data_IF_151271395471
#
_entry.id   IF_151271395471
#
_cell.length_a   1.000
_cell.length_b   1.000
_cell.length_c   1.000
_cell.angle_alpha   90.00
_cell.angle_beta   90.00
_cell.angle_gamma   90.00
#
_symmetry.space_group_name_H-M   'P 1'
#
loop_
_entity.id
_entity.type
_entity.pdbx_description
1 polymer ?
#
# COMPACT_ATOMS: atom_id res chain seq x y z
N UNK A 1 83.28 -32.59 -40.50
CA UNK A 1 83.03 -32.44 -41.80
C UNK A 1 81.12 -32.46 -41.47
N UNK A 2 80.35 -31.57 -41.31
CA UNK A 2 78.86 -31.62 -40.85
C UNK A 2 78.61 -30.59 -41.64
N UNK A 3 77.87 -30.95 -42.96
CA UNK A 3 77.12 -29.97 -44.08
C UNK A 3 75.77 -29.32 -43.05
N UNK A 4 75.88 -27.49 -42.89
CA UNK A 4 74.26 -27.45 -42.63
C UNK A 4 73.73 -27.22 -44.05
N UNK A 5 72.31 -28.02 -43.82
CA UNK A 5 71.34 -28.20 -44.77
C UNK A 5 70.37 -26.40 -44.60
N UNK A 6 70.81 -25.16 -45.41
CA UNK A 6 69.78 -24.35 -45.52
C UNK A 6 68.25 -24.27 -46.04
N UNK A 7 67.56 -24.57 -45.19
CA UNK A 7 66.12 -24.54 -45.60
C UNK A 7 65.51 -23.15 -45.85
N UNK A 8 65.46 -23.19 -47.29
CA UNK A 8 64.95 -21.94 -48.06
C UNK A 8 63.15 -21.94 -47.42
N UNK A 9 62.67 -20.54 -47.04
CA UNK A 9 61.53 -20.31 -46.77
C UNK A 9 60.73 -20.58 -48.28
N UNK A 10 59.68 -21.16 -48.37
CA UNK A 10 58.40 -21.37 -48.97
C UNK A 10 58.09 -20.33 -49.39
N UNK A 11 58.24 -18.69 -50.14
CA UNK A 11 57.24 -17.77 -50.28
C UNK A 11 56.01 -18.21 -50.60
N UNK A 12 54.75 -18.51 -50.06
CA UNK A 12 53.40 -18.66 -50.49
C UNK A 12 53.19 -17.20 -51.09
N UNK A 13 52.76 -17.50 -52.18
CA UNK A 13 52.16 -16.43 -53.58
C UNK A 13 51.28 -15.80 -52.92
N UNK A 14 50.89 -14.64 -51.97
CA UNK A 14 49.77 -13.55 -52.35
C UNK A 14 49.15 -13.78 -53.61
N UNK A 15 47.69 -14.55 -53.49
CA UNK A 15 46.64 -14.39 -54.46
C UNK A 15 46.17 -12.93 -54.12
N UNK A 16 45.95 -12.25 -55.38
CA UNK A 16 45.27 -11.00 -55.59
C UNK A 16 43.93 -11.09 -55.09
N UNK A 17 43.30 -11.09 -54.28
CA UNK A 17 41.58 -10.75 -54.32
C UNK A 17 41.03 -10.24 -55.09
N UNK A 18 39.93 -10.60 -55.61
CA UNK A 18 39.35 -9.76 -57.19
C UNK A 18 38.32 -9.27 -56.19
N UNK A 19 37.53 -7.75 -57.46
CA UNK A 19 36.97 -6.86 -57.05
C UNK A 19 36.18 -7.26 -56.66
N UNK A 20 35.47 -8.18 -57.00
CA UNK A 20 33.95 -8.72 -57.00
C UNK A 20 34.00 -9.50 -55.87
N UNK A 21 35.26 -10.05 -55.35
CA UNK A 21 35.69 -11.10 -54.43
C UNK A 21 35.18 -10.06 -52.89
N UNK A 22 35.46 -9.19 -53.27
CA UNK A 22 35.73 -7.79 -52.16
C UNK A 22 34.58 -7.66 -52.01
N UNK A 23 33.77 -7.51 -53.27
CA UNK A 23 32.50 -7.04 -52.73
C UNK A 23 30.97 -7.95 -52.72
N UNK A 24 31.45 -8.99 -53.20
CA UNK A 24 30.57 -10.04 -52.66
C UNK A 24 31.11 -10.27 -50.84
N UNK A 25 32.40 -10.05 -50.08
CA UNK A 25 32.69 -10.52 -48.74
C UNK A 25 32.12 -9.27 -48.01
N UNK A 26 32.12 -7.88 -48.19
CA UNK A 26 31.47 -7.05 -47.93
C UNK A 26 30.32 -7.10 -47.84
N UNK A 27 29.54 -7.31 -48.65
CA UNK A 27 27.85 -7.25 -48.87
C UNK A 27 27.19 -8.33 -47.95
N UNK A 28 27.90 -9.50 -48.12
CA UNK A 28 27.58 -10.61 -47.18
C UNK A 28 27.93 -10.28 -45.52
N UNK A 29 28.93 -9.82 -45.17
CA UNK A 29 29.78 -9.06 -43.72
C UNK A 29 28.42 -7.75 -43.88
N UNK A 30 28.21 -7.20 -44.04
CA UNK A 30 27.34 -5.89 -43.93
C UNK A 30 25.90 -6.72 -43.90
N UNK A 31 25.26 -8.19 -44.33
CA UNK A 31 24.09 -8.48 -44.01
C UNK A 31 23.71 -9.41 -43.04
N UNK A 32 25.35 -9.57 -42.43
CA UNK A 32 25.64 -10.73 -40.88
C UNK A 32 25.51 -10.06 -40.11
N UNK A 33 26.39 -8.62 -40.13
CA UNK A 33 26.49 -7.46 -38.91
C UNK A 33 25.07 -7.18 -38.57
N UNK A 34 24.08 -6.54 -39.73
CA UNK A 34 22.60 -5.43 -39.58
C UNK A 34 22.17 -7.10 -38.97
N UNK A 35 22.11 -8.21 -39.10
CA UNK A 35 21.39 -9.11 -38.28
C UNK A 35 22.01 -9.60 -36.97
N UNK A 36 23.42 -9.41 -36.91
CA UNK A 36 23.40 -9.60 -35.05
C UNK A 36 22.99 -8.10 -34.81
N UNK A 37 22.98 -6.45 -35.35
CA UNK A 37 22.32 -5.75 -34.44
C UNK A 37 21.04 -5.64 -34.16
N UNK A 38 20.23 -6.64 -34.84
CA UNK A 38 18.73 -6.69 -35.01
C UNK A 38 18.36 -7.44 -33.76
N UNK A 39 19.25 -8.40 -34.11
CA UNK A 39 19.19 -9.58 -32.62
C UNK A 39 19.45 -9.20 -31.56
N UNK A 40 20.54 -8.15 -31.24
CA UNK A 40 21.00 -7.27 -30.48
C UNK A 40 20.05 -6.21 -29.43
N UNK A 41 19.25 -5.66 -30.50
CA UNK A 41 18.50 -5.17 -30.74
C UNK A 41 16.99 -5.37 -29.80
N UNK A 42 16.59 -6.38 -30.35
CA UNK A 42 15.30 -7.52 -29.83
C UNK A 42 15.77 -7.62 -28.10
N UNK A 43 16.97 -8.27 -28.20
CA UNK A 43 17.21 -9.24 -26.77
C UNK A 43 17.26 -7.76 -26.21
N UNK A 44 18.32 -6.63 -26.24
CA UNK A 44 18.25 -5.38 -25.40
C UNK A 44 16.44 -5.29 -24.77
N UNK A 45 15.90 -5.18 -26.05
CA UNK A 45 14.77 -4.71 -25.55
C UNK A 45 13.62 -6.07 -24.50
N UNK A 46 13.79 -7.41 -24.93
CA UNK A 46 13.57 -8.51 -24.08
C UNK A 46 13.67 -8.38 -22.82
N UNK A 47 15.53 -7.74 -22.66
CA UNK A 47 15.80 -7.74 -21.18
C UNK A 47 14.60 -6.69 -20.42
N UNK A 48 14.83 -5.52 -20.86
CA UNK A 48 14.11 -4.28 -20.28
C UNK A 48 12.65 -4.82 -20.05
N UNK A 49 11.80 -5.32 -20.80
CA UNK A 49 10.35 -5.95 -20.59
C UNK A 49 10.73 -6.29 -18.79
N UNK A 50 10.99 -7.79 -19.32
CA UNK A 50 11.49 -8.94 -18.26
C UNK A 50 11.95 -7.94 -17.04
N UNK A 51 12.71 -7.18 -17.02
CA UNK A 51 13.37 -6.16 -15.77
C UNK A 51 12.01 -5.46 -15.53
N UNK A 52 11.46 -4.20 -16.19
CA UNK A 52 9.56 -4.07 -15.65
C UNK A 52 8.62 -4.49 -15.12
N UNK A 53 8.71 -6.15 -15.80
CA UNK A 53 7.48 -6.93 -15.42
C UNK A 53 8.09 -7.39 -13.71
N UNK A 54 9.10 -7.63 -13.71
CA UNK A 54 10.09 -8.08 -12.33
C UNK A 54 9.30 -6.90 -10.91
N UNK A 55 9.68 -5.53 -11.53
CA UNK A 55 9.65 -4.37 -10.72
C UNK A 55 7.74 -4.15 -10.14
N UNK A 56 7.15 -4.43 -11.26
CA UNK A 56 5.72 -4.66 -10.84
C UNK A 56 5.15 -5.61 -10.38
N UNK A 57 6.10 -7.00 -10.51
CA UNK A 57 5.41 -7.63 -9.23
C UNK A 57 6.17 -7.42 -8.55
N UNK A 58 7.26 -6.78 -7.95
CA UNK A 58 7.74 -7.18 -6.99
C UNK A 58 6.95 -5.74 -6.01
N UNK A 59 6.51 -4.57 -6.87
CA UNK A 59 5.73 -3.69 -5.94
C UNK A 59 4.24 -4.04 -5.40
N UNK A 60 3.60 -5.00 -6.45
CA UNK A 60 2.27 -5.02 -6.38
C UNK A 60 2.18 -6.28 -4.98
N UNK A 61 3.58 -7.22 -5.19
CA UNK A 61 3.49 -7.89 -3.76
C UNK A 61 3.98 -7.00 -2.51
N UNK A 62 4.52 -6.00 -2.10
CA UNK A 62 4.95 -5.42 -1.59
C UNK A 62 3.75 -4.55 -0.91
N UNK A 63 2.77 -4.22 -1.52
CA UNK A 63 1.95 -3.07 -1.84
C UNK A 63 0.90 -4.15 -1.07
N UNK A 64 0.41 -5.16 -1.98
CA UNK A 64 -0.05 -6.62 -0.83
C UNK A 64 -0.07 -6.85 0.34
N UNK A 65 1.43 -7.42 0.93
CA UNK A 65 1.94 -7.42 2.27
C UNK A 65 1.90 -6.14 3.29
N UNK A 66 2.19 -5.13 2.75
CA UNK A 66 1.74 -3.92 3.75
C UNK A 66 0.23 -3.51 3.90
N UNK A 67 -0.36 -3.58 3.45
CA UNK A 67 -2.03 -3.17 3.06
C UNK A 67 -2.59 -4.50 4.28
N UNK A 68 -1.95 -5.43 3.99
CA UNK A 68 -2.79 -6.69 4.73
C UNK A 68 -2.33 -6.76 6.10
N UNK A 69 -0.94 -6.41 6.19
CA UNK A 69 -0.62 -6.00 7.73
C UNK A 69 -1.11 -5.55 8.66
N UNK A 70 -1.49 -4.12 8.08
CA UNK A 70 -2.34 -2.85 8.52
C UNK A 70 -3.63 -3.07 8.82
N UNK A 71 -4.06 -3.47 7.65
CA UNK A 71 -5.43 -3.64 7.74
C UNK A 71 -5.90 -4.51 8.38
N UNK A 72 -5.49 -5.99 8.71
CA UNK A 72 -5.01 -6.77 9.82
C UNK A 72 -5.40 -6.56 11.15
N UNK A 73 -4.70 -5.17 11.46
CA UNK A 73 -4.29 -5.09 12.54
C UNK A 73 -5.62 -4.08 13.09
N UNK A 74 -6.11 -3.87 11.95
CA UNK A 74 -7.48 -2.49 12.58
C UNK A 74 -8.58 -2.98 13.41
N UNK A 75 -8.47 -1.95 14.24
CA UNK A 75 -9.77 -2.54 15.18
C UNK A 75 -9.00 -3.16 16.80
N UNK A 76 -7.79 -3.58 16.50
CA UNK A 76 -7.29 -3.57 17.81
C UNK A 76 -6.83 -2.42 18.44
N UNK A 77 -7.74 -2.66 19.22
CA UNK A 77 -7.74 -1.16 20.57
C UNK A 77 -7.29 -1.93 22.00
N UNK A 78 -6.29 -3.06 22.12
CA UNK A 78 -5.73 -3.52 23.01
C UNK A 78 -6.37 -4.55 23.41
N UNK A 79 -6.34 -4.99 25.07
CA UNK A 79 -6.90 -6.31 25.43
C UNK A 79 -8.17 -6.39 25.87
N UNK A 80 -8.91 -5.07 25.48
CA UNK A 80 -10.54 -4.64 26.20
C UNK A 80 -11.23 -5.27 25.64
N UNK A 81 -12.61 -5.88 26.28
CA UNK A 81 -13.75 -6.41 25.79
C UNK A 81 -14.34 -4.62 25.02
N UNK A 82 -14.41 -4.87 23.51
CA UNK A 82 -15.69 -4.18 22.47
C UNK A 82 -17.08 -4.12 22.56
N UNK A 83 -17.58 -5.55 23.02
CA UNK A 83 -18.96 -5.73 23.61
C UNK A 83 -19.88 -4.23 23.99
N UNK A 84 -20.49 -3.84 23.07
CA UNK A 84 -21.56 -2.90 23.37
C UNK A 84 -20.76 -1.76 23.55
N UNK A 85 -19.45 -1.11 22.76
CA UNK A 85 -18.93 0.13 22.44
C UNK A 85 -20.01 0.51 20.96
N UNK A 86 -19.91 1.78 20.99
CA UNK A 86 -20.36 2.99 20.36
C UNK A 86 -19.64 3.36 19.13
N UNK A 87 -19.55 3.27 18.28
CA UNK A 87 -18.34 3.58 16.76
C UNK A 87 -18.78 5.13 16.51
N UNK A 88 -18.07 5.39 16.44
CA UNK A 88 -17.78 7.38 15.58
C UNK A 88 -16.62 7.21 14.12
N UNK A 89 -17.17 8.04 13.65
CA UNK A 89 -16.19 8.72 12.37
C UNK A 89 -15.64 9.01 12.40
N UNK A 90 -14.38 9.64 13.23
CA UNK A 90 -13.62 10.76 13.25
C UNK A 90 -13.16 11.09 12.14
N UNK A 91 -12.81 12.60 11.96
CA UNK A 91 -12.13 13.07 10.70
C UNK A 91 -11.16 12.36 10.62
N UNK A 92 -10.51 11.88 9.38
CA UNK A 92 -9.30 11.22 9.50
C UNK A 92 -7.94 12.39 9.35
N UNK A 93 -8.45 13.63 9.11
CA UNK A 93 -7.23 14.28 8.52
C UNK A 93 -6.96 15.40 10.02
N UNK A 94 -7.70 15.02 10.95
CA UNK A 94 -7.79 15.50 12.28
C UNK A 94 -6.79 15.29 13.03
N UNK A 95 -6.07 16.21 13.44
CA UNK A 95 -4.68 16.22 14.41
C UNK A 95 -5.13 15.99 15.84
N UNK A 96 -6.58 16.58 16.10
CA UNK A 96 -6.86 15.69 17.76
C UNK A 96 -7.96 15.16 17.84
N UNK A 97 -7.78 13.44 17.53
CA UNK A 97 -8.67 12.40 17.35
C UNK A 97 -9.16 12.94 18.30
N UNK A 98 -10.44 12.31 18.59
CA UNK A 98 -12.05 12.30 19.28
C UNK A 98 -12.74 11.07 18.98
N UNK A 99 -13.93 11.03 20.07
CA UNK A 99 -14.87 9.52 19.79
C UNK A 99 -14.09 8.42 20.57
N UNK A 100 -13.86 8.36 21.80
CA UNK A 100 -12.62 7.78 22.58
C UNK A 100 -13.59 7.85 23.85
N UNK A 101 -13.52 6.50 24.87
CA UNK A 101 -14.00 6.51 26.15
C UNK A 101 -15.49 7.21 26.26
N UNK A 102 -16.07 7.25 27.22
CA UNK A 102 -17.11 7.46 27.57
C UNK A 102 -18.42 6.66 28.63
N UNK A 103 -18.86 6.77 28.82
CA UNK A 103 -20.09 5.69 29.41
C UNK A 103 -21.70 5.73 28.16
N UNK A 104 -22.10 4.60 27.29
CA UNK A 104 -21.46 3.64 27.25
C UNK A 104 -20.11 4.41 25.98
N UNK A 105 -19.32 2.95 26.29
CA UNK A 105 -17.88 3.00 26.11
C UNK A 105 -17.81 3.64 24.01
N UNK A 106 -17.54 4.51 23.94
CA UNK A 106 -17.31 5.02 22.52
C UNK A 106 -15.79 4.72 21.69
N UNK A 107 -15.69 4.06 20.76
CA UNK A 107 -14.40 3.99 20.02
C UNK A 107 -14.64 4.60 18.38
N UNK A 108 -13.58 4.92 17.58
CA UNK A 108 -13.90 5.12 16.83
C UNK A 108 -13.92 3.98 15.54
N UNK A 109 -14.43 3.95 14.11
CA UNK A 109 -14.68 2.87 13.13
C UNK A 109 -13.02 2.48 12.99
N UNK A 110 -13.11 0.78 12.73
CA UNK A 110 -11.46 0.82 13.04
C UNK A 110 -10.83 0.66 11.40
N UNK A 111 -11.70 0.62 10.49
CA UNK A 111 -12.06 1.34 9.02
C UNK A 111 -12.33 2.26 8.67
N UNK A 112 -12.35 3.35 7.64
CA UNK A 112 -13.12 4.06 7.47
C UNK A 112 -12.59 4.17 5.59
N UNK A 113 -13.41 3.77 4.40
CA UNK A 113 -13.10 4.12 3.19
C UNK A 113 -13.96 5.47 3.04
N UNK A 114 -13.14 6.19 1.62
CA UNK A 114 -13.52 7.66 0.92
C UNK A 114 -13.24 6.87 -0.31
N UNK A 115 -14.61 7.21 -1.06
CA UNK A 115 -14.63 7.26 -2.69
C UNK A 115 -14.10 8.37 -3.15
N UNK A 116 -13.92 7.95 -4.72
CA UNK A 116 -13.33 9.30 -5.21
C UNK A 116 -13.80 10.77 -5.12
N UNK A 117 -15.15 10.95 -4.90
CA UNK A 117 -16.07 11.74 -4.80
C UNK A 117 -15.94 12.55 -3.34
N UNK A 118 -14.87 11.82 -2.40
CA UNK A 118 -14.77 12.74 -0.89
C UNK A 118 -13.57 13.19 -1.10
N UNK A 119 -13.75 14.79 -0.93
CA UNK A 119 -12.67 15.64 -0.45
C UNK A 119 -12.02 15.38 0.96
N UNK A 120 -10.37 14.99 0.84
CA UNK A 120 -10.37 14.99 2.16
C UNK A 120 -8.91 15.94 2.25
N UNK A 121 -9.15 17.21 3.00
CA UNK A 121 -7.71 17.80 2.87
C UNK A 121 -6.40 17.60 2.82
N UNK A 122 -5.92 16.46 4.10
CA UNK A 122 -5.23 15.95 4.19
C UNK A 122 -4.60 15.07 3.23
N UNK A 123 -4.91 14.91 2.57
CA UNK A 123 -4.35 14.50 1.12
C UNK A 123 -4.16 14.43 -0.24
N UNK A 124 -2.62 15.40 -0.35
CA UNK A 124 -2.17 16.40 -1.31
C UNK A 124 -2.05 15.53 -2.63
N UNK A 125 -2.62 16.26 -3.64
CA UNK A 125 -2.33 15.82 -5.20
C UNK A 125 -2.80 13.82 -5.25
N UNK A 126 -4.28 13.68 -4.59
CA UNK A 126 -4.66 12.58 -5.18
C UNK A 126 -5.11 12.09 -6.43
N UNK A 127 -4.96 10.97 -6.59
CA UNK A 127 -5.39 10.95 -8.08
C UNK A 127 -6.74 10.80 -8.18
N UNK A 128 -7.45 11.33 -8.94
CA UNK A 128 -8.75 11.08 -9.62
C UNK A 128 -9.04 9.76 -9.31
N UNK A 129 -10.36 9.46 -9.56
CA UNK A 129 -10.90 8.06 -9.93
C UNK A 129 -10.37 7.08 -8.89
N UNK A 130 -9.97 7.01 -7.43
CA UNK A 130 -8.54 6.18 -6.44
C UNK A 130 -9.47 6.66 -5.45
N UNK A 131 -9.73 5.10 -4.63
CA UNK A 131 -10.42 5.36 -3.24
C UNK A 131 -8.79 5.44 -2.15
N UNK A 132 -9.88 5.97 -0.98
CA UNK A 132 -9.00 5.91 0.01
C UNK A 132 -9.28 5.13 1.48
N UNK A 133 -8.26 5.02 1.98
CA UNK A 133 -8.97 4.15 3.47
C UNK A 133 -7.93 4.61 4.62
N UNK A 134 -8.60 4.77 5.67
CA UNK A 134 -8.17 5.06 6.84
C UNK A 134 -8.78 3.54 7.92
N UNK A 135 -7.08 3.42 8.39
CA UNK A 135 -7.24 2.71 9.32
C UNK A 135 -6.67 2.99 10.91
N UNK A 136 -7.59 2.15 11.54
CA UNK A 136 -6.96 3.17 12.94
C UNK A 136 -7.54 1.43 14.16
N UNK A 137 -6.11 1.91 14.77
CA UNK A 137 -5.98 1.01 15.92
C UNK A 137 -4.60 1.23 17.09
N UNK A 138 -5.03 0.63 18.11
CA UNK A 138 -3.60 0.98 18.91
C UNK A 138 -2.10 0.17 18.48
N UNK A 139 -1.16 0.54 19.20
CA UNK A 139 -0.13 -0.02 18.98
C UNK A 139 0.13 -1.79 19.70
N UNK A 140 0.51 -2.36 19.04
CA UNK A 140 0.90 -3.60 19.59
C UNK A 140 2.26 -3.56 20.82
N UNK A 141 2.76 -2.52 21.09
CA UNK A 141 3.96 -2.27 21.93
C UNK A 141 3.32 -1.80 23.29
N UNK A 142 3.08 -2.47 24.55
CA UNK A 142 2.65 -1.41 25.46
C UNK A 142 3.61 -0.75 25.88
N UNK A 143 3.52 0.21 26.56
CA UNK A 143 4.34 1.10 27.26
C UNK A 143 3.72 2.07 28.53
N UNK A 144 4.75 1.75 29.81
CA UNK A 144 4.87 2.32 30.89
C UNK A 144 4.39 3.73 30.96
N UNK A 145 3.03 4.43 30.92
CA UNK A 145 2.85 5.97 31.25
C UNK A 145 4.21 6.66 32.02
N UNK A 146 4.90 5.64 32.47
CA UNK A 146 6.30 6.40 33.71
C UNK A 146 7.11 6.88 32.86
N UNK A 147 6.91 6.17 31.99
CA UNK A 147 8.64 6.31 30.67
C UNK A 147 7.90 7.16 29.63
N UNK A 148 6.73 7.73 29.57
CA UNK A 148 6.25 8.72 28.51
C UNK A 148 6.53 10.37 29.09
N UNK A 149 7.45 11.16 28.03
CA UNK A 149 8.41 12.49 28.20
C UNK A 149 6.68 12.92 28.32
N UNK A 150 7.22 14.30 29.60
CA UNK A 150 6.22 15.52 29.98
C UNK A 150 5.93 15.98 28.52
N UNK A 151 7.00 16.53 28.15
CA UNK A 151 6.41 16.75 26.43
C UNK A 151 5.96 16.27 25.23
N UNK A 152 5.95 14.92 25.33
CA UNK A 152 5.33 14.31 24.65
C UNK A 152 3.59 14.67 23.63
N UNK A 153 3.77 13.96 22.61
CA UNK A 153 2.78 14.59 21.39
C UNK A 153 2.07 13.57 21.00
N UNK A 154 2.70 12.49 21.09
CA UNK A 154 1.63 11.13 20.93
C UNK A 154 0.24 10.82 21.58
N UNK A 155 -0.22 10.00 20.82
CA UNK A 155 -1.88 9.99 21.50
C UNK A 155 -1.43 8.64 22.10
N UNK A 156 -2.10 8.23 23.34
CA UNK A 156 -2.33 6.92 24.12
C UNK A 156 -3.62 6.60 24.36
N UNK A 157 -3.87 5.32 24.41
CA UNK A 157 -5.06 4.57 24.75
C UNK A 157 -4.99 3.93 25.91
N UNK A 158 -5.63 3.88 26.81
CA UNK A 158 -5.09 2.98 28.69
C UNK A 158 -6.27 2.79 29.16
N UNK A 159 -6.31 1.58 29.45
CA UNK A 159 -7.54 0.48 29.81
C UNK A 159 -7.30 0.75 31.26
N UNK A 160 -8.25 0.22 32.68
CA UNK A 160 -8.55 -0.56 33.64
C UNK A 160 -8.41 -1.74 33.79
N UNK A 161 -7.78 -2.48 34.16
CA UNK A 161 -8.39 -3.92 34.54
C UNK A 161 -8.40 -4.16 35.49
N UNK A 162 -8.86 -3.09 36.74
CA UNK A 162 -8.95 -3.13 38.07
C UNK A 162 -10.42 -3.27 38.14
N UNK A 163 -11.02 -4.45 38.94
CA UNK A 163 -12.69 -4.91 39.09
C UNK A 163 -13.08 -3.89 40.20
N UNK A 164 -12.36 -3.01 40.53
CA UNK A 164 -12.68 -1.87 41.60
C UNK A 164 -13.15 -0.67 40.70
N UNK A 165 -12.58 -0.36 39.98
CA UNK A 165 -12.64 0.69 38.81
C UNK A 165 -14.06 0.91 37.82
N UNK A 166 -15.27 0.27 38.61
CA UNK A 166 -16.27 -0.01 38.34
C UNK A 166 -17.30 1.39 37.47
N UNK A 167 -16.75 2.65 38.68
CA UNK A 167 -17.80 3.67 38.44
C UNK A 167 -16.92 4.71 37.75
N UNK A 168 -15.46 4.53 37.39
CA UNK A 168 -14.67 5.74 36.52
C UNK A 168 -14.41 5.38 35.04
N UNK A 169 -14.00 6.20 34.11
CA UNK A 169 -13.83 5.83 32.63
C UNK A 169 -13.03 4.29 32.76
N UNK A 170 -13.74 3.55 32.19
CA UNK A 170 -12.65 2.32 31.80
C UNK A 170 -11.21 2.35 30.82
N UNK A 171 -11.79 3.55 29.88
CA UNK A 171 -10.75 3.84 28.68
C UNK A 171 -10.37 5.52 29.03
N UNK A 172 -8.62 5.87 29.19
CA UNK A 172 -8.28 7.03 28.84
C UNK A 172 -7.90 7.28 27.17
N UNK A 173 -8.48 8.09 26.82
CA UNK A 173 -7.13 8.47 25.29
C UNK A 173 -6.77 9.85 25.97
N UNK A 174 -5.44 9.91 25.71
CA UNK A 174 -4.53 11.48 26.05
C UNK A 174 -3.36 11.46 25.77
N UNK A 175 -2.61 12.42 25.24
CA UNK A 175 -1.57 12.84 25.26
C UNK A 175 -0.70 12.94 26.73
N UNK A 176 -1.18 13.90 27.57
CA UNK A 176 -0.34 13.80 28.64
C UNK A 176 -0.80 12.44 29.67
N UNK A 177 0.93 12.16 29.98
CA UNK A 177 0.95 11.24 30.85
C UNK A 177 0.30 11.66 32.17
N UNK A 178 0.08 12.44 32.39
CA UNK A 178 -0.72 12.55 33.56
C UNK A 178 -1.75 12.21 33.86
N UNK A 179 -2.63 12.37 32.99
CA UNK A 179 -4.10 11.40 32.84
C UNK A 179 -4.05 10.14 32.67
N UNK A 180 -3.30 9.41 32.24
CA UNK A 180 -2.80 7.68 31.99
C UNK A 180 -2.79 7.54 33.81
N UNK A 181 -4.02 7.38 34.61
CA UNK A 181 -4.31 6.83 35.95
C UNK A 181 -4.47 5.63 36.09
N UNK A 182 -5.24 4.99 35.12
CA UNK A 182 -6.00 4.17 35.11
C UNK A 182 -5.42 2.41 35.59
N UNK A 183 -5.86 1.63 36.39
CA UNK A 183 -5.10 0.40 37.26
C UNK A 183 -5.46 -0.42 36.73
N UNK A 184 -3.86 -1.17 37.09
CA UNK A 184 -3.90 -2.80 36.10
C UNK A 184 -4.54 -3.40 37.01
N UNK A 185 -4.71 -4.70 36.54
CA UNK A 185 -5.85 -5.65 37.23
C UNK A 185 -5.62 -6.26 38.92
N UNK A 186 -4.36 -6.32 39.54
CA UNK A 186 -4.34 -5.94 40.62
C UNK A 186 -5.05 -5.27 41.20
N UNK A 187 -5.30 -3.92 41.12
CA UNK A 187 -5.47 -2.73 41.47
C UNK A 187 -4.48 -1.73 42.40
N UNK A 188 -2.87 -2.13 42.26
CA UNK A 188 -2.20 -1.94 42.79
C UNK A 188 -1.50 -0.70 42.46
N UNK A 189 -1.28 -0.64 40.81
CA UNK A 189 0.11 -0.36 40.23
C UNK A 189 -0.85 0.53 38.70
N UNK A 190 -0.30 1.78 38.38
CA UNK A 190 -0.69 2.24 37.01
C UNK A 190 -1.02 0.59 35.93
N UNK A 191 -1.70 0.73 35.01
CA UNK A 191 -1.65 0.06 34.03
C UNK A 191 -0.86 0.80 32.55
N UNK A 192 -0.26 -0.24 31.80
CA UNK A 192 0.47 0.24 30.51
C UNK A 192 -0.25 0.66 29.91
N UNK A 193 -0.31 1.94 28.91
CA UNK A 193 -0.87 2.31 27.78
C UNK A 193 -0.16 2.43 26.25
N UNK A 194 -0.93 2.31 25.43
CA UNK A 194 -0.85 1.83 23.67
C UNK A 194 -0.55 3.20 23.19
N UNK A 195 0.21 3.17 22.37
CA UNK A 195 0.59 4.60 21.22
C UNK A 195 -1.72 4.27 20.15
N UNK A 196 -1.67 5.36 20.14
CA UNK A 196 -2.74 5.50 19.08
C UNK A 196 -2.01 6.19 17.94
N UNK A 197 -2.52 4.99 16.91
CA UNK A 197 -2.35 4.86 15.18
C UNK A 197 -3.53 5.06 14.67
N UNK A 198 -3.74 5.86 13.31
CA UNK A 198 -4.74 6.56 12.80
C UNK A 198 -3.19 6.81 11.13
N UNK A 199 -3.84 5.98 10.27
CA UNK A 199 -3.35 6.03 8.94
C UNK A 199 -4.31 5.91 7.78
N UNK A 200 -4.32 6.92 6.69
CA UNK A 200 -4.90 6.78 5.74
C UNK A 200 -3.99 6.58 3.92
N UNK A 201 -4.32 5.57 3.90
CA UNK A 201 -3.93 5.07 2.19
C UNK A 201 -4.55 5.59 1.22
N UNK A 202 -3.53 5.96 0.37
CA UNK A 202 -3.99 6.64 -0.95
C UNK A 202 -3.40 6.93 -2.18
N UNK A 203 -3.87 6.93 -3.04
CA UNK A 203 -2.60 7.41 -4.47
C UNK A 203 -2.67 8.51 -4.82
N UNK A 204 -1.52 9.28 -4.69
CA UNK A 204 -0.93 10.30 -5.49
C UNK A 204 -0.83 10.12 -6.96
N UNK A 205 -0.99 11.02 -7.92
CA UNK A 205 -0.17 11.62 -9.27
C UNK A 205 0.96 11.55 -9.19
N UNK A 206 1.68 11.74 -8.17
CA UNK A 206 2.94 11.97 -8.19
C UNK A 206 3.37 11.17 -6.83
N UNK A 207 5.24 11.16 -6.88
CA UNK A 207 5.82 10.78 -6.02
C UNK A 207 6.70 11.98 -5.23
N UNK A 208 7.42 12.65 -6.10
CA UNK A 208 7.40 13.69 -6.27
C UNK A 208 6.65 15.01 -6.75
N UNK A 209 6.24 15.85 -5.68
CA UNK A 209 5.13 16.08 -5.89
C UNK A 209 5.56 18.22 -6.60
N UNK A 210 6.69 18.44 -6.17
CA UNK A 210 7.05 19.66 -6.43
C UNK A 210 6.94 20.11 -7.72
N UNK A 211 6.69 21.56 -8.00
CA UNK A 211 6.71 21.64 -9.53
C UNK A 211 5.17 21.58 -10.11
N UNK A 212 5.82 21.18 -11.67
CA UNK A 212 5.14 20.32 -12.22
C UNK A 212 4.81 18.87 -11.58
N UNK A 213 5.35 18.65 -10.84
CA UNK A 213 5.47 16.56 -10.41
C UNK A 213 5.92 16.06 -11.49
N UNK A 214 6.27 14.39 -10.75
CA UNK A 214 6.86 14.15 -11.89
C UNK A 214 6.23 12.77 -12.26
N UNK A 215 5.12 12.75 -12.38
CA UNK A 215 3.60 11.87 -12.98
C UNK A 215 4.10 10.18 -12.96
N UNK A 216 4.63 9.96 -11.79
CA UNK A 216 4.68 8.86 -11.19
C UNK A 216 3.83 8.64 -10.10
N UNK A 217 2.54 7.56 -10.34
CA UNK A 217 1.26 7.61 -9.32
C UNK A 217 1.97 6.54 -8.15
N UNK A 218 1.50 7.44 -7.01
CA UNK A 218 2.21 6.81 -6.17
C UNK A 218 1.57 6.25 -5.03
N UNK A 219 1.73 5.68 -4.53
CA UNK A 219 0.58 4.94 -3.18
C UNK A 219 1.31 5.80 -1.84
N UNK A 220 0.90 6.58 -1.25
CA UNK A 220 1.32 6.94 0.00
C UNK A 220 0.39 6.64 1.38
N UNK A 221 0.74 7.23 2.38
CA UNK A 221 0.18 6.90 3.45
C UNK A 221 0.78 8.15 4.50
N UNK A 222 -0.69 8.55 5.10
CA UNK A 222 -1.00 9.58 5.88
C UNK A 222 -0.53 9.17 7.29
N UNK A 223 0.18 9.41 8.14
CA UNK A 223 0.22 9.11 9.29
C UNK A 223 -0.23 10.18 10.41
N UNK A 224 -0.80 9.94 11.41
CA UNK A 224 -0.74 11.24 12.56
C UNK A 224 0.51 10.80 13.50
N UNK A 225 1.27 11.58 13.26
CA UNK A 225 2.30 11.50 14.45
C UNK A 225 2.37 12.44 15.37
N UNK A 226 2.17 12.31 16.69
CA UNK A 226 1.86 13.60 18.21
C UNK A 226 1.06 13.62 17.26
N UNK A 227 0.90 15.54 17.20
CA UNK A 227 -0.03 15.92 16.71
C UNK A 227 -0.07 16.92 14.90
N UNK A 228 1.09 16.02 14.51
CA UNK A 228 1.37 16.27 13.18
C UNK A 228 0.48 15.17 11.93
N UNK A 229 0.08 15.60 10.65
CA UNK A 229 0.36 14.62 9.72
C UNK A 229 1.24 14.56 8.88
N UNK A 230 2.35 13.23 8.65
CA UNK A 230 2.91 13.44 7.98
C UNK A 230 3.01 12.05 6.87
N UNK A 231 3.18 12.53 5.89
CA UNK A 231 2.92 11.63 4.09
C UNK A 231 4.46 11.00 3.94
N UNK A 232 4.09 9.90 4.08
CA UNK A 232 5.34 8.92 3.12
C UNK A 232 5.01 8.24 1.95
N UNK A 233 5.70 8.59 0.62
CA UNK A 233 5.60 7.53 -0.47
C UNK A 233 6.09 6.10 0.33
N UNK A 234 4.85 5.27 -0.55
CA UNK A 234 5.25 3.62 -0.16
C UNK A 234 5.93 3.13 -1.00
N UNK A 235 4.95 3.14 -2.37
CA UNK A 235 5.29 2.50 -3.47
C UNK A 235 5.04 3.19 -4.96
N UNK A 236 6.12 3.58 -6.05
CA UNK A 236 5.85 3.81 -7.15
C UNK A 236 5.47 3.22 -7.74
N UNK A 237 4.30 3.77 -9.00
CA UNK A 237 3.63 2.59 -10.07
C UNK A 237 2.72 2.23 -9.58
N UNK A 238 2.13 2.88 -8.82
CA UNK A 238 0.64 2.50 -8.34
C UNK A 238 -0.42 3.48 -8.98
N UNK A 239 -1.12 2.81 -9.96
CA UNK A 239 -2.05 3.41 -11.07
C UNK A 239 -3.45 4.18 -10.57
N UNK A 240 -3.63 2.51 -9.70
CA UNK A 240 -5.43 2.56 -9.40
C UNK A 240 -5.82 2.32 -7.80
N UNK A 241 -6.15 2.48 -7.15
CA UNK A 241 -7.14 1.71 -5.89
C UNK A 241 -8.11 1.70 -5.80
N UNK A 242 -8.71 -0.01 -5.20
CA UNK A 242 -10.24 0.32 -5.08
C UNK A 242 -10.61 -0.61 -4.01
N UNK A 243 -11.73 -0.33 -3.21
CA UNK A 243 -11.98 -1.21 -2.18
C UNK A 243 -13.34 -1.80 -2.25
N UNK A 244 -13.27 -2.60 -1.77
CA UNK A 244 -14.42 -3.38 -1.63
C UNK A 244 -14.66 -3.71 0.05
N UNK A 245 -16.04 -3.69 0.63
CA UNK A 245 -16.03 -3.64 2.50
C UNK A 245 -16.95 -4.90 2.26
N UNK A 246 -16.61 -6.02 3.48
CA UNK A 246 -17.30 -6.91 3.52
C UNK A 246 -18.34 -6.60 4.85
N UNK A 247 -19.61 -6.84 4.63
CA UNK A 247 -20.27 -6.68 5.91
C UNK A 247 -21.01 -7.96 6.30
N UNK A 248 -20.86 -7.65 7.80
CA UNK A 248 -21.13 -9.41 8.34
C UNK A 248 -22.77 -8.32 8.75
N UNK A 249 -23.82 -9.01 8.06
CA UNK A 249 -24.95 -8.75 8.37
C UNK A 249 -25.54 -9.13 9.96
N UNK A 250 -25.72 -10.80 9.72
CA UNK A 250 -25.89 -11.45 10.61
C UNK A 250 -24.99 -11.77 12.32
N UNK A 251 -23.75 -10.86 12.40
CA UNK A 251 -23.21 -11.53 13.71
C UNK A 251 -22.69 -12.17 13.71
N UNK A 252 -22.46 -13.07 12.86
CA UNK A 252 -21.21 -14.40 12.91
C UNK A 252 -20.10 -13.81 12.79
N UNK A 253 -19.11 -12.96 12.40
CA UNK A 253 -17.83 -12.34 12.30
C UNK A 253 -17.59 -13.22 10.44
N UNK A 254 -18.49 -13.53 9.84
CA UNK A 254 -17.75 -13.86 8.36
C UNK A 254 -18.61 -12.42 7.52
N UNK A 255 -18.07 -12.21 5.98
CA UNK A 255 -19.07 -11.61 5.62
C UNK A 255 -19.66 -12.01 4.67
N UNK A 256 -21.33 -11.03 4.92
CA UNK A 256 -22.00 -11.58 4.27
C UNK A 256 -22.46 -11.33 2.51
N UNK A 257 -21.81 -9.74 2.47
CA UNK A 257 -21.85 -9.00 1.55
C UNK A 257 -20.70 -8.30 0.99
N UNK A 258 -20.36 -8.01 -0.14
CA UNK A 258 -19.34 -6.62 -0.36
C UNK A 258 -20.04 -5.54 -0.99
N UNK A 259 -19.65 -4.43 -1.05
CA UNK A 259 -20.27 -3.20 -1.52
C UNK A 259 -18.46 -2.06 -1.68
N UNK A 260 -18.74 -1.36 -2.69
CA UNK A 260 -17.76 -0.41 -2.72
C UNK A 260 -17.98 0.47 -1.73
N UNK A 261 -19.40 0.99 -1.38
CA UNK A 261 -19.89 2.26 -1.06
C UNK A 261 -20.83 1.84 -0.02
N UNK A 262 -20.90 2.62 1.25
CA UNK A 262 -21.93 2.13 2.12
C UNK A 262 -23.49 1.86 2.01
N UNK A 263 -23.91 2.72 0.99
CA UNK A 263 -25.40 2.88 0.72
C UNK A 263 -26.31 3.21 1.84
N UNK A 264 -27.58 2.54 1.82
CA UNK A 264 -28.41 3.25 3.16
C UNK A 264 -28.27 2.74 4.16
N UNK A 265 -27.63 2.15 4.58
CA UNK A 265 -27.11 1.79 5.73
C UNK A 265 -26.75 2.70 6.65
N UNK A 266 -27.26 3.86 7.39
CA UNK A 266 -26.42 4.61 8.56
C UNK A 266 -25.23 4.94 8.30
N UNK A 267 -24.93 5.74 8.42
CA UNK A 267 -22.99 6.27 8.71
C UNK A 267 -22.27 5.04 9.43
N UNK A 268 -23.09 5.16 10.55
CA UNK A 268 -21.65 4.65 11.86
C UNK A 268 -22.24 3.11 12.09
N UNK A 269 -23.00 2.42 11.98
CA UNK A 269 -23.90 1.46 12.57
C UNK A 269 -23.06 0.29 11.37
N UNK A 270 -23.07 0.45 9.61
CA UNK A 270 -22.40 0.29 8.45
C UNK A 270 -20.87 0.19 8.60
N UNK A 271 -20.21 1.30 9.36
CA UNK A 271 -18.07 1.07 9.21
C UNK A 271 -18.14 -0.24 10.41
N UNK A 272 -19.20 -0.01 11.43
CA UNK A 272 -18.77 -1.17 12.62
C UNK A 272 -19.04 -2.57 12.23
N UNK A 273 -19.74 -3.04 11.09
CA UNK A 273 -20.30 -4.37 10.80
C UNK A 273 -19.11 -4.62 9.52
N UNK A 274 -18.01 -4.01 9.37
CA UNK A 274 -16.83 -4.48 8.07
C UNK A 274 -15.86 -5.20 9.46
N UNK A 275 -16.33 -6.52 8.03
CA UNK A 275 -15.55 -7.76 8.98
C UNK A 275 -13.87 -8.21 7.80
N UNK A 276 -14.08 -7.44 6.64
CA UNK A 276 -13.27 -8.04 5.75
C UNK A 276 -12.99 -7.09 4.19
N UNK A 277 -12.14 -6.48 4.23
CA UNK A 277 -11.90 -5.71 2.93
C UNK A 277 -11.68 -6.54 1.87
N UNK A 278 -11.78 -6.21 0.15
CA UNK A 278 -11.31 -6.44 -0.64
C UNK A 278 -10.47 -5.14 -1.33
N UNK A 279 -9.13 -5.31 -1.39
CA UNK A 279 -8.05 -4.63 -2.39
C UNK A 279 -7.66 -4.48 -3.88
N UNK A 280 -8.10 -4.32 -4.25
CA UNK A 280 -8.01 -3.89 -5.86
C UNK A 280 -6.76 -2.59 -6.39
N UNK A 281 -5.56 -2.84 -7.06
CA UNK A 281 -5.05 -1.76 -7.60
C UNK A 281 -4.57 -2.55 -8.42
N UNK A 282 -3.68 -1.36 -9.27
CA UNK A 282 -3.42 -1.56 -10.40
C UNK A 282 -1.60 -0.61 -10.28
N UNK A 283 -0.74 -1.77 -10.56
CA UNK A 283 0.59 -1.20 -10.93
C UNK A 283 0.62 -1.16 -12.13
N UNK A 284 1.62 -0.15 -12.73
CA UNK A 284 1.87 0.57 -13.67
C UNK A 284 3.73 0.45 -13.95
N UNK A 285 4.21 0.57 -15.33
CA UNK A 285 5.93 0.33 -15.18
C UNK A 285 6.16 2.13 -14.99
N UNK A 286 7.27 2.43 -14.05
CA UNK A 286 8.01 3.56 -14.34
C UNK A 286 8.40 3.92 -15.46
N UNK A 287 9.12 3.37 -16.85
CA UNK A 287 9.01 3.69 -18.07
C UNK A 287 7.94 3.34 -18.71
N UNK A 288 7.73 3.96 -20.39
CA UNK A 288 7.02 3.53 -21.40
C UNK A 288 7.89 2.23 -22.09
N UNK A 289 7.20 1.30 -22.45
CA UNK A 289 7.62 0.23 -22.98
C UNK A 289 8.03 0.85 -24.59
N UNK A 290 9.35 0.30 -25.12
CA UNK A 290 9.82 0.34 -26.69
C UNK A 290 8.69 -0.20 -27.41
N UNK A 291 7.96 0.14 -28.27
CA UNK A 291 7.67 -0.70 -29.75
C UNK A 291 5.70 -0.39 -28.94
N UNK A 292 5.10 -0.86 -30.61
CA UNK A 292 3.88 0.19 -30.59
C UNK A 292 2.98 -0.93 -30.05
N UNK A 293 3.29 -1.92 -29.67
CA UNK A 293 1.96 -3.05 -28.99
C UNK A 293 1.29 -2.72 -27.76
N UNK A 294 1.54 -1.57 -26.93
CA UNK A 294 1.02 -0.72 -25.89
C UNK A 294 -0.15 0.82 -26.43
N UNK A 295 -0.22 0.68 -27.45
CA UNK A 295 -1.05 1.70 -28.64
C UNK A 295 -2.77 1.56 -27.77
N UNK A 296 -3.00 0.75 -27.08
CA UNK A 296 -4.49 0.13 -26.86
C UNK A 296 -4.38 0.27 -25.29
N UNK A 297 -5.72 1.13 -25.02
CA UNK A 297 -6.44 1.07 -23.91
C UNK A 297 -6.54 -0.27 -23.19
N UNK A 298 -6.35 -0.69 -21.71
CA UNK A 298 -6.06 -1.07 -21.07
C UNK A 298 -7.47 -1.09 -20.46
N UNK A 299 -8.48 -2.12 -19.62
CA UNK A 299 -9.22 -2.21 -18.70
C UNK A 299 -9.47 -3.41 -17.77
N UNK A 300 -9.17 -2.87 -16.64
CA UNK A 300 -9.45 -3.52 -15.69
C UNK A 300 -10.33 -3.64 -14.80
N UNK A 301 -11.16 -4.38 -13.96
CA UNK A 301 -12.30 -5.13 -13.78
C UNK A 301 -11.28 -4.79 -11.89
N UNK A 302 -11.92 -3.98 -11.38
CA UNK A 302 -11.24 -4.07 -9.74
C UNK A 302 -12.55 -3.97 -8.79
N UNK A 303 -13.26 -5.23 -8.83
CA UNK A 303 -14.11 -5.39 -8.01
C UNK A 303 -15.63 -4.37 -8.41
N UNK A 304 -16.79 -5.40 -8.14
CA UNK A 304 -17.85 -4.28 -8.39
C UNK A 304 -18.32 -4.10 -9.48
N UNK A 305 -18.61 -2.57 -10.10
CA UNK A 305 -19.02 -2.33 -11.50
C UNK A 305 -17.86 -1.29 -11.54
N UNK A 306 -16.50 -1.02 -10.72
CA UNK A 306 -15.14 -0.46 -10.89
C UNK A 306 -14.41 -0.90 -12.15
N UNK A 307 -14.86 -0.87 -13.52
CA UNK A 307 -14.03 -1.61 -14.49
C UNK A 307 -13.18 0.23 -14.67
N UNK A 308 -11.88 0.48 -14.67
CA UNK A 308 -10.79 1.00 -14.85
C UNK A 308 -10.20 0.89 -16.09
N UNK A 309 -10.66 2.08 -17.16
CA UNK A 309 -10.17 2.12 -18.45
C UNK A 309 -8.78 2.82 -18.32
N UNK A 310 -7.54 2.55 -19.13
CA UNK A 310 -6.37 2.81 -18.90
C UNK A 310 -6.01 3.94 -20.42
N UNK A 311 -5.56 4.97 -20.47
CA UNK A 311 -5.17 5.76 -21.25
C UNK A 311 -4.08 4.51 -22.71
N UNK A 312 -4.15 4.86 -23.75
CA UNK A 312 -2.91 4.20 -24.57
C UNK A 312 -1.71 5.00 -24.37
N UNK A 313 -0.75 5.11 -23.10
CA UNK A 313 0.20 5.65 -22.96
C UNK A 313 1.42 5.28 -22.85
N UNK A 314 1.59 3.67 -23.36
CA UNK A 314 2.98 3.29 -23.49
C UNK A 314 3.45 2.63 -22.17
N UNK A 315 2.41 3.19 -21.11
CA UNK A 315 2.74 2.09 -19.74
C UNK A 315 2.14 0.73 -19.74
N UNK A 316 3.21 -0.16 -19.40
CA UNK A 316 2.46 -1.72 -19.18
C UNK A 316 1.99 -1.50 -17.70
N UNK A 317 0.82 -2.14 -17.28
CA UNK A 317 0.12 -2.48 -16.50
C UNK A 317 -0.45 -3.31 -15.47
N UNK A 318 -1.03 -4.25 -14.20
CA UNK A 318 -1.09 -5.05 -14.26
C UNK A 318 -2.00 -5.20 -13.05
N UNK A 319 -3.14 -5.77 -12.74
CA UNK A 319 -3.78 -5.88 -11.96
C UNK A 319 -3.78 -6.68 -10.46
N UNK A 320 -3.76 -6.31 -9.24
CA UNK A 320 -3.93 -7.35 -8.16
C UNK A 320 -4.82 -7.36 -7.64
N UNK A 321 -5.42 -7.96 -6.89
CA UNK A 321 -6.30 -7.80 -5.70
C UNK A 321 -6.77 -9.00 -4.69
N UNK A 322 -6.71 -8.63 -3.16
CA UNK A 322 -6.21 -9.21 -1.81
C UNK A 322 -7.31 -8.87 -1.18
N UNK A 323 -8.04 -10.79 -0.85
CA UNK A 323 -8.90 -10.08 0.77
C UNK A 323 -8.35 -10.30 1.58
N UNK A 324 -9.11 -9.72 2.58
CA UNK A 324 -8.11 -8.99 3.73
C UNK A 324 -9.19 -9.29 5.03
N UNK A 325 -9.04 -9.82 6.05
CA UNK A 325 -9.80 -10.63 7.20
C UNK A 325 -9.56 -9.04 8.17
N UNK A 326 -10.25 -8.15 8.71
CA UNK A 326 -9.84 -7.31 9.99
C UNK A 326 -10.16 -8.38 11.32
N UNK A 327 -9.24 -8.51 11.78
CA UNK A 327 -9.12 -10.04 12.86
C UNK A 327 -10.02 -9.26 14.16
N UNK A 328 -9.99 -8.14 14.41
CA UNK A 328 -10.54 -7.42 15.86
C UNK A 328 -11.82 -7.41 15.38
N UNK A 329 -12.46 -6.91 14.97
CA UNK A 329 -13.79 -6.77 14.28
C UNK A 329 -14.39 -7.69 13.76
N UNK A 330 -14.00 -8.84 13.48
CA UNK A 330 -14.55 -10.31 13.16
C UNK A 330 -14.84 -10.74 14.01
N UNK A 331 -13.58 -10.98 15.27
CA UNK A 331 -13.67 -12.01 16.66
C UNK A 331 -14.46 -11.44 17.59
N UNK A 332 -14.53 -9.93 17.15
CA UNK A 332 -15.46 -9.20 18.38
C UNK A 332 -17.14 -9.63 18.30
N UNK A 333 -17.25 -10.13 17.04
CA UNK A 333 -18.89 -10.22 16.43
C UNK A 333 -18.76 -11.86 16.88
N UNK A 334 -17.93 -12.84 16.39
CA UNK A 334 -18.34 -13.95 16.50
C UNK A 334 -18.24 -14.45 18.14
N UNK A 335 -18.23 -13.25 18.96
CA UNK A 335 -18.01 -13.12 20.73
C UNK A 335 -19.41 -12.70 21.36
N UNK A 336 -20.18 -12.08 20.67
CA UNK A 336 -21.43 -11.99 20.96
C UNK A 336 -22.77 -12.88 20.85
#
# INVERSE_FOLDING_TARGET
MRTIGTTLPIRRRQRGVTLVELMVGLTLGLVVTASLLMLFANASAHGQDVARAGMQIENGRYVSELLREDVRLAGFYGETSVAGALYTQPDPCSVAPVGWGGTPLTLPTSVQGYTPADALACLANRKAGTDAIAVRRVGITAIDPATILAANTQYYVQYSFCALDIATPRLIFSKDRAALTLRNRACTGVNVARPYVSRIYYVAECNVCAGAGDGVPTLKRVELVGTTLTTTALAEGIDALRVEYGFDVDGDGSPDTYRTTLGALGPTAAWSNVVSLKVHFVTRSLDKAIGSNLATAQEFDLGGTAVIATAADGYTRRAYSSAIRLINPSSAREAQ
#
